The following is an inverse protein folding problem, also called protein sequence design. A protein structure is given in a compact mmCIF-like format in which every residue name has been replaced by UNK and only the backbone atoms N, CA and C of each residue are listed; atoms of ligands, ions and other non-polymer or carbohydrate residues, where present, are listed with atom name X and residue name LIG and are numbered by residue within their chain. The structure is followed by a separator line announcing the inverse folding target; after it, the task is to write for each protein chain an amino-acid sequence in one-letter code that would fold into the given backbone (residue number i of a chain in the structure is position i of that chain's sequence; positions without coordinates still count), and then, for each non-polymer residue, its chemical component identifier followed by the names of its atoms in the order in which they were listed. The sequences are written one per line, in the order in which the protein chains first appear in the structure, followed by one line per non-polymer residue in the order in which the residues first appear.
data_IF_523448944902
#
_entry.id   IF_523448944902
#
_cell.length_a   1.000
_cell.length_b   1.000
_cell.length_c   1.000
_cell.angle_alpha   90.00
_cell.angle_beta   90.00
_cell.angle_gamma   90.00
#
_symmetry.space_group_name_H-M   'P 1'
#
loop_
_entity.id
_entity.type
_entity.pdbx_description
1 polymer ?
#
# COMPACT_ATOMS: atom_id res chain seq x y z
N UNK A 1 -1.26 -51.66 -17.55
CA UNK A 1 -2.05 -50.22 -17.49
C UNK A 1 -2.60 -50.05 -16.14
N UNK A 2 -3.04 -50.74 -15.40
CA UNK A 2 -3.18 -50.35 -13.69
C UNK A 2 -2.08 -50.12 -12.96
N UNK A 3 -0.79 -50.22 -13.72
CA UNK A 3 0.44 -49.85 -13.02
C UNK A 3 1.02 -48.78 -13.18
N UNK A 4 0.46 -48.07 -14.55
CA UNK A 4 0.86 -46.64 -14.64
C UNK A 4 -0.01 -45.52 -14.28
N UNK A 5 -1.31 -45.98 -13.68
CA UNK A 5 -1.86 -45.19 -12.89
C UNK A 5 -1.77 -44.85 -10.95
N UNK A 6 -1.44 -45.82 -11.06
CA UNK A 6 -0.72 -45.75 -9.57
C UNK A 6 0.26 -44.87 -9.17
N UNK A 7 1.62 -45.01 -10.05
CA UNK A 7 2.60 -43.75 -9.86
C UNK A 7 2.37 -42.28 -10.40
N UNK A 8 1.34 -42.31 -11.37
CA UNK A 8 0.83 -40.99 -11.19
C UNK A 8 0.07 -40.06 -10.14
N UNK A 9 -0.65 -41.15 -9.78
CA UNK A 9 -1.71 -40.69 -8.17
C UNK A 9 -0.56 -40.22 -7.08
N UNK A 10 0.45 -41.22 -7.24
CA UNK A 10 1.48 -40.79 -6.15
C UNK A 10 2.67 -39.96 -6.27
N UNK A 11 2.91 -39.65 -7.27
CA UNK A 11 3.92 -38.19 -7.57
C UNK A 11 2.77 -36.92 -7.56
N UNK A 12 1.31 -37.15 -7.88
CA UNK A 12 0.34 -35.66 -7.19
C UNK A 12 0.57 -35.40 -6.00
N UNK A 13 0.57 -37.05 -5.23
CA UNK A 13 0.71 -36.87 -3.71
C UNK A 13 1.38 -36.08 -2.99
N UNK A 14 2.33 -36.50 -3.37
CA UNK A 14 3.86 -35.99 -2.88
C UNK A 14 4.40 -34.84 -2.73
N UNK A 15 3.79 -33.99 -3.93
CA UNK A 15 4.31 -32.76 -4.38
C UNK A 15 3.10 -32.07 -3.71
N UNK A 16 1.85 -32.70 -3.56
CA UNK A 16 0.96 -31.85 -2.43
C UNK A 16 1.26 -31.80 -1.03
N UNK A 17 1.98 -32.56 -0.54
CA UNK A 17 2.02 -32.98 0.91
C UNK A 17 3.29 -31.93 1.00
N UNK A 18 4.52 -32.13 0.25
CA UNK A 18 6.18 -30.98 -0.06
C UNK A 18 5.27 -29.37 0.12
N UNK A 19 4.39 -29.54 -0.94
CA UNK A 19 4.09 -27.86 -0.75
C UNK A 19 3.26 -27.14 0.71
N UNK A 20 2.38 -28.31 1.00
CA UNK A 20 1.64 -28.35 2.54
C UNK A 20 2.88 -28.20 3.76
N UNK A 21 4.02 -28.81 3.46
CA UNK A 21 4.92 -29.02 4.66
C UNK A 21 5.78 -27.58 4.55
N UNK A 22 5.85 -27.58 3.55
CA UNK A 22 6.92 -26.18 3.39
C UNK A 22 6.11 -24.75 3.50
N UNK A 23 4.76 -24.39 3.46
CA UNK A 23 3.74 -23.61 3.91
C UNK A 23 3.57 -23.35 5.15
N UNK A 24 3.94 -24.30 6.06
CA UNK A 24 4.21 -23.98 7.55
C UNK A 24 4.87 -22.96 7.70
N UNK A 25 6.40 -22.84 7.38
CA UNK A 25 7.66 -22.43 7.77
C UNK A 25 7.11 -20.55 7.58
N UNK A 26 6.13 -20.30 6.60
CA UNK A 26 6.18 -18.96 6.35
C UNK A 26 5.02 -18.43 7.26
N UNK A 27 3.96 -18.77 7.73
CA UNK A 27 3.28 -18.08 8.55
C UNK A 27 3.90 -17.58 9.89
N UNK A 28 3.86 -16.60 10.66
CA UNK A 28 4.05 -16.08 11.74
C UNK A 28 3.78 -14.73 11.75
N UNK A 29 4.19 -14.16 12.85
CA UNK A 29 4.88 -12.35 12.95
C UNK A 29 6.09 -12.05 12.39
N UNK A 30 6.45 -10.93 11.39
CA UNK A 30 8.07 -11.05 11.64
C UNK A 30 8.28 -9.72 12.03
N UNK A 31 9.08 -9.01 13.08
CA UNK A 31 9.65 -7.74 12.80
C UNK A 31 10.78 -6.74 12.51
N UNK A 32 11.05 -5.75 12.14
CA UNK A 32 12.22 -5.09 12.07
C UNK A 32 11.91 -4.12 12.77
N UNK A 33 13.39 -3.21 13.46
CA UNK A 33 13.40 -2.60 14.15
C UNK A 33 13.89 -1.72 14.03
N UNK A 34 14.33 -0.57 12.88
CA UNK A 34 15.34 0.19 12.79
C UNK A 34 15.26 1.74 13.59
N UNK A 35 14.19 2.43 12.92
CA UNK A 35 13.43 3.76 13.40
C UNK A 35 12.19 3.71 14.00
N UNK A 36 12.07 3.19 13.42
CA UNK A 36 10.43 2.37 14.37
C UNK A 36 10.12 1.28 13.49
N UNK A 37 9.73 0.70 14.68
CA UNK A 37 8.97 -1.18 14.58
C UNK A 37 8.08 -1.04 13.34
N UNK A 38 8.27 -2.10 12.11
CA UNK A 38 7.54 -2.44 11.65
C UNK A 38 7.12 -4.05 11.81
N UNK A 39 6.02 -4.58 12.03
CA UNK A 39 5.44 -5.95 12.03
C UNK A 39 5.19 -6.53 10.74
N UNK A 40 5.24 -7.65 11.07
CA UNK A 40 4.32 -8.04 9.06
C UNK A 40 3.78 -9.51 9.85
N UNK A 41 2.47 -9.64 9.85
CA UNK A 41 1.85 -10.83 10.14
C UNK A 41 1.02 -11.18 9.01
N UNK A 42 2.32 -12.94 8.89
CA UNK A 42 1.40 -13.80 7.54
C UNK A 42 0.22 -14.70 7.84
N UNK A 43 -0.76 -14.37 7.61
CA UNK A 43 -1.83 -15.71 7.95
C UNK A 43 -2.01 -16.67 6.84
N UNK A 44 -2.62 -17.60 7.31
CA UNK A 44 -2.64 -18.80 6.70
C UNK A 44 -3.72 -18.55 5.38
N UNK A 45 -4.71 -17.76 5.09
CA UNK A 45 -5.49 -17.70 4.25
C UNK A 45 -5.26 -17.01 3.41
N UNK A 46 -4.23 -16.53 3.15
CA UNK A 46 -3.50 -15.55 1.88
C UNK A 46 -3.58 -14.22 2.23
N UNK A 47 -3.70 -14.07 3.40
CA UNK A 47 -3.82 -12.38 3.89
C UNK A 47 -2.62 -11.90 4.83
N UNK A 48 -2.27 -11.12 5.17
CA UNK A 48 -0.97 -10.17 5.95
C UNK A 48 -2.06 -9.37 6.34
N UNK A 49 -1.15 -8.55 7.39
CA UNK A 49 -1.40 -7.53 8.23
C UNK A 49 0.16 -7.09 8.17
N UNK A 50 0.26 -5.43 8.38
CA UNK A 50 1.30 -4.87 8.52
C UNK A 50 1.00 -3.99 9.79
N UNK A 51 1.96 -4.25 10.97
CA UNK A 51 1.68 -3.12 11.87
C UNK A 51 2.50 -2.27 11.88
N UNK A 52 2.77 -1.17 12.09
CA UNK A 52 3.31 0.32 12.07
C UNK A 52 3.16 0.92 13.35
N UNK A 53 4.47 0.26 14.61
CA UNK A 53 4.27 1.07 15.95
C UNK A 53 5.97 1.87 16.33
N UNK A 54 5.58 3.02 17.00
CA UNK A 54 6.89 3.93 17.29
C UNK A 54 6.52 5.06 17.48
N UNK A 55 7.24 5.72 17.96
CA UNK A 55 6.94 7.50 17.75
C UNK A 55 6.65 8.33 16.76
N UNK A 56 6.71 8.32 15.80
CA UNK A 56 5.90 8.66 14.59
C UNK A 56 4.61 7.38 14.19
N UNK A 57 4.31 6.74 15.03
CA UNK A 57 3.23 5.75 14.08
C UNK A 57 2.88 5.26 15.31
N UNK A 58 1.26 5.49 15.28
CA UNK A 58 0.40 4.80 16.79
C UNK A 58 -0.28 3.53 16.41
N UNK A 59 0.09 2.68 16.15
CA UNK A 59 -0.48 1.22 15.80
C UNK A 59 -1.19 1.29 14.58
N UNK A 60 -0.75 1.75 13.53
CA UNK A 60 -1.09 2.17 12.45
C UNK A 60 -1.19 0.48 11.35
N UNK A 61 -2.29 -0.09 10.80
CA UNK A 61 -2.44 -1.23 10.32
C UNK A 61 -2.67 -0.70 9.14
N UNK A 62 -1.85 -1.49 8.36
CA UNK A 62 -2.36 -2.03 7.05
C UNK A 62 -2.82 -3.43 6.61
N UNK A 63 -3.93 -3.95 5.88
CA UNK A 63 -4.00 -5.67 4.94
C UNK A 63 -3.69 -5.87 3.88
N UNK A 64 -3.20 -6.92 3.62
CA UNK A 64 -3.19 -7.13 2.01
C UNK A 64 -2.94 -8.63 1.77
N UNK A 65 -2.72 -8.50 0.71
CA UNK A 65 -2.90 -9.96 0.51
C UNK A 65 -1.50 -10.63 -0.07
N UNK A 66 -1.08 -11.77 -0.14
CA UNK A 66 0.23 -12.93 -0.68
C UNK A 66 -0.11 -13.91 -1.44
N UNK A 67 0.59 -14.41 -2.93
CA UNK A 67 0.64 -15.17 -3.16
C UNK A 67 2.11 -16.11 -3.14
N UNK A 68 2.13 -17.09 -3.20
CA UNK A 68 3.13 -18.05 -3.54
C UNK A 68 3.67 -17.79 -5.21
N UNK A 69 4.89 -17.55 -5.39
CA UNK A 69 5.77 -17.26 -6.87
C UNK A 69 6.57 -18.16 -6.73
N UNK A 70 6.93 -18.88 -5.78
CA UNK A 70 8.41 -20.08 -5.55
C UNK A 70 8.47 -20.84 -4.09
N UNK A 71 9.02 -21.46 -3.93
CA UNK A 71 9.21 -22.69 -2.57
C UNK A 71 9.43 -21.90 -1.81
N UNK A 72 9.78 -20.73 -1.66
CA UNK A 72 10.17 -19.99 -0.39
C UNK A 72 9.94 -18.37 -0.59
N UNK A 73 9.17 -17.91 -1.79
CA UNK A 73 8.80 -16.82 -2.46
C UNK A 73 7.57 -16.38 -2.00
N UNK A 74 7.24 -15.46 -1.78
CA UNK A 74 5.87 -14.80 -1.97
C UNK A 74 5.01 -13.31 -2.44
N UNK A 75 4.61 -13.32 -3.44
CA UNK A 75 4.18 -11.63 -3.79
C UNK A 75 3.08 -10.84 -2.52
N UNK A 76 3.44 -10.00 -2.37
CA UNK A 76 2.80 -9.19 -1.36
C UNK A 76 2.62 -8.02 -1.43
N UNK A 77 0.73 -7.55 -1.81
CA UNK A 77 0.32 -6.85 -1.88
C UNK A 77 -0.86 -5.98 -1.13
N UNK A 78 -0.44 -4.75 -0.63
CA UNK A 78 -1.95 -3.65 -0.60
C UNK A 78 -2.46 -3.44 -1.52
N UNK A 79 -4.02 -3.30 -1.11
CA UNK A 79 -5.06 -2.45 -1.53
C UNK A 79 -4.38 -0.75 -2.08
N UNK A 80 -4.30 -0.66 -2.81
CA UNK A 80 -3.96 0.87 -3.36
C UNK A 80 -5.34 1.95 -2.63
N UNK A 81 -5.35 2.98 -2.58
CA UNK A 81 -5.34 3.60 -1.07
C UNK A 81 -6.73 4.59 -1.80
N UNK A 82 -7.62 4.67 -2.14
CA UNK A 82 -8.96 5.03 -3.76
C UNK A 82 -10.36 5.38 -2.93
N UNK A 83 -11.00 6.10 -3.43
CA UNK A 83 -12.26 7.01 -2.90
C UNK A 83 -12.12 8.38 -2.72
N UNK A 84 -13.09 9.43 -3.18
CA UNK A 84 -13.27 10.69 -3.04
C UNK A 84 -12.41 11.67 -1.76
N UNK A 85 -11.28 12.19 -2.51
CA UNK A 85 -10.58 13.12 -1.83
C UNK A 85 -11.43 13.75 -0.49
N UNK A 86 -10.90 14.24 0.39
CA UNK A 86 -12.00 14.88 1.69
C UNK A 86 -11.54 17.04 0.93
N UNK A 87 -12.43 17.19 0.44
CA UNK A 87 -12.28 18.53 -0.30
C UNK A 87 -13.45 19.42 0.50
N UNK A 88 -12.65 21.24 0.77
CA UNK A 88 -13.74 21.78 1.10
C UNK A 88 -13.33 23.02 0.44
N UNK A 89 -14.48 23.48 -0.91
CA UNK A 89 -14.94 24.20 -1.56
C UNK A 89 -14.73 25.57 -0.77
N UNK A 90 -14.40 26.84 -1.51
CA UNK A 90 -14.28 28.44 -0.88
C UNK A 90 -14.36 29.12 -2.48
N UNK A 91 -15.48 29.98 -2.54
CA UNK A 91 -15.63 31.27 -3.59
C UNK A 91 -14.83 31.91 -3.15
N UNK A 92 -13.78 32.43 -4.21
CA UNK A 92 -12.76 33.55 -4.15
C UNK A 92 -13.18 34.63 -5.97
N UNK A 93 -12.42 35.49 -5.96
CA UNK A 93 -12.57 36.25 -6.97
C UNK A 93 -11.62 35.48 -7.95
N UNK A 94 -11.53 34.63 -8.71
CA UNK A 94 -10.42 33.77 -10.09
C UNK A 94 -11.28 33.63 -10.84
N UNK A 95 -10.47 33.69 -11.97
CA UNK A 95 -10.81 33.20 -13.20
C UNK A 95 -10.84 31.39 -13.45
N UNK A 96 -9.66 31.02 -12.79
CA UNK A 96 -9.19 29.05 -12.60
C UNK A 96 -9.71 28.66 -11.18
N UNK A 97 -9.43 27.29 -11.20
CA UNK A 97 -9.66 26.46 -9.94
C UNK A 97 -8.28 26.79 -8.90
N UNK A 98 -8.01 26.96 -7.86
CA UNK A 98 -6.43 26.92 -7.07
C UNK A 98 -6.99 25.72 -6.40
N UNK A 99 -6.29 24.77 -6.37
CA UNK A 99 -6.20 23.43 -5.97
C UNK A 99 -5.40 23.69 -4.30
N UNK A 100 -5.25 23.67 -3.52
CA UNK A 100 -4.50 23.34 -2.09
C UNK A 100 -4.56 21.90 -1.90
N UNK A 101 -3.53 21.18 -1.61
CA UNK A 101 -3.52 20.02 -0.68
C UNK A 101 -2.86 19.75 0.41
N UNK A 102 -3.25 19.71 1.19
CA UNK A 102 -3.07 19.40 2.90
C UNK A 102 -3.06 17.80 3.45
N UNK A 103 -2.24 17.59 4.09
CA UNK A 103 -2.51 16.46 5.02
C UNK A 103 -3.18 16.88 6.02
N UNK A 104 -3.91 15.58 6.88
CA UNK A 104 -4.47 15.76 7.89
C UNK A 104 -4.10 16.59 9.28
N UNK A 105 -2.75 17.01 9.23
CA UNK A 105 -2.85 18.30 10.26
C UNK A 105 -2.96 19.55 9.68
N UNK A 106 -2.87 19.82 8.39
CA UNK A 106 -3.10 21.02 7.95
C UNK A 106 -2.05 21.59 7.21
N UNK A 107 -0.88 20.63 7.20
CA UNK A 107 0.58 20.92 6.81
C UNK A 107 0.31 20.37 4.86
N UNK A 108 1.40 21.58 4.76
CA UNK A 108 1.16 21.48 2.80
C UNK A 108 1.78 20.43 2.31
N UNK A 109 1.21 19.60 1.34
CA UNK A 109 1.52 18.56 0.37
C UNK A 109 2.23 18.86 -0.79
N UNK A 110 3.55 19.18 -1.08
CA UNK A 110 4.09 19.47 -2.09
C UNK A 110 3.72 17.82 -2.99
N UNK A 111 4.30 17.99 -4.96
CA UNK A 111 4.64 17.34 -5.58
C UNK A 111 3.28 15.91 -6.22
N UNK A 112 1.98 16.61 -5.26
CA UNK A 112 0.61 16.68 -5.70
C UNK A 112 0.46 16.40 -6.54
N UNK A 113 -0.03 15.17 -7.98
CA UNK A 113 -0.80 15.31 -9.34
C UNK A 113 -1.98 15.85 -9.18
N UNK A 114 -2.16 16.84 -9.79
CA UNK A 114 -3.48 17.18 -10.03
C UNK A 114 -3.82 16.99 -11.30
N UNK A 115 -5.03 16.91 -12.10
CA UNK A 115 -5.60 16.37 -13.60
C UNK A 115 -6.84 16.87 -13.55
N UNK A 116 -7.30 17.06 -14.57
CA UNK A 116 -8.63 17.63 -15.41
C UNK A 116 -8.62 17.57 -16.68
N UNK A 117 -10.10 17.19 -17.17
CA UNK A 117 -10.47 16.71 -18.61
C UNK A 117 -11.00 18.08 -19.03
N UNK A 118 -10.84 18.93 -19.62
CA UNK A 118 -12.10 19.64 -20.20
C UNK A 118 -12.11 19.50 -21.34
N UNK A 119 -13.30 19.49 -22.27
CA UNK A 119 -13.38 19.37 -23.73
C UNK A 119 -12.34 18.69 -24.22
N UNK A 120 -12.57 17.34 -23.54
CA UNK A 120 -11.33 16.21 -24.32
C UNK A 120 -9.62 16.32 -24.25
N UNK A 121 -9.15 17.75 -23.56
CA UNK A 121 -8.22 18.10 -23.50
C UNK A 121 -7.79 17.99 -22.27
N UNK A 122 -6.34 16.89 -22.15
CA UNK A 122 -6.18 16.53 -20.31
C UNK A 122 -5.09 17.58 -20.30
N UNK A 123 -5.67 18.64 -18.72
CA UNK A 123 -4.85 19.40 -18.68
C UNK A 123 -3.99 18.59 -16.90
N UNK A 124 -2.88 19.00 -16.51
CA UNK A 124 -2.34 18.38 -15.25
C UNK A 124 -1.22 19.50 -15.20
N UNK A 125 -1.37 19.52 -13.59
CA UNK A 125 -0.21 20.65 -12.73
C UNK A 125 0.47 19.39 -11.56
N UNK A 126 1.35 19.78 -10.92
CA UNK A 126 1.76 19.47 -9.95
C UNK A 126 2.21 20.51 -8.99
N UNK A 127 1.85 20.19 -7.52
CA UNK A 127 1.28 21.00 -6.54
C UNK A 127 2.90 21.82 -6.24
N UNK A 128 3.12 23.01 -5.83
CA UNK A 128 4.38 23.68 -5.69
C UNK A 128 5.11 23.41 -4.28
N UNK A 129 6.01 23.92 -3.65
CA UNK A 129 6.40 24.00 -2.38
C UNK A 129 5.33 24.57 -1.41
N UNK A 130 4.16 25.40 -1.69
CA UNK A 130 3.41 25.68 -0.81
C UNK A 130 2.18 24.86 -1.25
N UNK A 131 2.22 23.61 -1.29
CA UNK A 131 0.91 22.88 -2.23
C UNK A 131 0.07 22.97 -2.72
N UNK A 132 0.40 24.09 -3.44
CA UNK A 132 -0.71 24.57 -4.74
C UNK A 132 -0.67 24.53 -5.74
N UNK A 133 -1.97 24.62 -6.53
CA UNK A 133 -1.63 24.65 -7.86
C UNK A 133 -2.89 24.51 -8.74
N UNK A 134 -3.08 25.67 -10.08
CA UNK A 134 -3.84 26.04 -10.90
C UNK A 134 -4.20 25.43 -11.93
N UNK A 135 -5.70 24.97 -11.87
CA UNK A 135 -5.70 24.24 -13.25
C UNK A 135 -7.25 25.31 -13.77
N UNK A 136 -7.85 24.33 -15.05
CA UNK A 136 -8.71 24.99 -15.65
C UNK A 136 -10.08 24.88 -15.18
N UNK A 137 -10.83 25.72 -14.87
CA UNK A 137 -12.47 25.48 -14.15
C UNK A 137 -12.99 24.06 -14.76
N UNK A 138 -13.98 23.06 -13.74
CA UNK A 138 -14.33 21.57 -14.86
C UNK A 138 -15.09 21.61 -13.72
N UNK A 139 -15.93 20.36 -14.13
CA UNK A 139 -17.42 19.62 -12.88
C UNK A 139 -16.94 19.38 -12.30
N UNK A 140 -15.50 18.38 -12.35
CA UNK A 140 -14.36 17.53 -11.27
C UNK A 140 -13.03 18.07 -12.17
N UNK A 141 -12.34 16.79 -11.00
CA UNK A 141 -10.82 16.81 -11.11
C UNK A 141 -10.12 16.03 -10.09
N UNK A 142 -9.58 15.15 -10.76
CA UNK A 142 -8.32 14.66 -10.26
C UNK A 142 -7.24 14.73 -9.36
N UNK A 143 -6.76 13.97 -8.47
CA UNK A 143 -5.79 13.92 -7.27
C UNK A 143 -4.99 12.61 -7.24
N UNK A 144 -3.70 13.22 -7.72
CA UNK A 144 -2.87 11.36 -7.34
C UNK A 144 -1.40 12.05 -6.44
N UNK A 145 -1.67 11.26 -5.01
CA UNK A 145 0.27 11.59 -4.51
C UNK A 145 -0.01 9.92 -4.45
N UNK A 146 1.89 9.85 -4.42
CA UNK A 146 2.37 8.38 -4.46
C UNK A 146 1.38 7.54 -4.58
N UNK A 147 1.05 6.60 -3.82
CA UNK A 147 -0.24 5.78 -4.62
C UNK A 147 -1.13 6.15 -4.65
N UNK A 148 -2.35 7.42 -4.04
CA UNK A 148 -3.11 7.35 -3.86
C UNK A 148 -3.73 7.70 -5.11
N UNK A 149 -4.94 7.73 -5.62
CA UNK A 149 -5.62 8.33 -6.43
C UNK A 149 -7.41 8.47 -5.80
N UNK A 150 -7.59 9.68 -6.43
CA UNK A 150 -9.00 10.20 -5.91
C UNK A 150 -9.40 11.28 -6.95
N UNK A 151 -11.20 11.20 -7.08
CA UNK A 151 -11.84 12.31 -7.93
C UNK A 151 -12.63 12.62 -7.24
N UNK A 152 -12.42 14.16 -7.49
CA UNK A 152 -13.12 14.84 -6.88
C UNK A 152 -14.16 15.93 -7.52
N UNK A 153 -15.87 15.59 -7.31
CA UNK A 153 -17.12 16.26 -8.40
C UNK A 153 -17.28 17.51 -7.59
N UNK A 154 -17.14 18.51 -8.10
CA UNK A 154 -17.62 19.91 -8.03
C UNK A 154 -18.83 19.97 -7.18
N UNK A 155 -19.27 20.33 -5.91
CA UNK A 155 -20.26 21.02 -5.70
C UNK A 155 -20.62 21.89 -5.42
N UNK A 156 -20.38 22.95 -5.39
CA UNK A 156 -20.72 24.52 -5.10
C UNK A 156 -20.13 24.94 -6.69
N UNK A 157 -21.24 25.20 -7.21
CA UNK A 157 -21.07 25.96 -8.83
C UNK A 157 -20.28 27.67 -8.83
N UNK A 158 -20.35 27.99 -7.75
CA UNK A 158 -19.35 28.93 -7.44
C UNK A 158 -18.05 29.33 -6.49
N UNK A 159 -17.57 27.78 -6.24
CA UNK A 159 -16.32 27.23 -5.81
C UNK A 159 -15.09 27.53 -6.53
N UNK A 160 -14.12 27.88 -6.21
CA UNK A 160 -13.07 27.88 -7.25
C UNK A 160 -11.64 28.14 -6.07
N UNK A 161 -11.99 27.76 -5.12
CA UNK A 161 -10.85 27.44 -4.04
C UNK A 161 -10.91 26.00 -3.59
N UNK A 162 -10.53 24.92 -4.03
CA UNK A 162 -10.56 23.87 -3.17
C UNK A 162 -9.16 23.32 -2.25
N UNK A 163 -9.47 23.02 -1.12
CA UNK A 163 -8.33 22.88 0.02
C UNK A 163 -8.85 21.01 0.12
N UNK A 164 -8.01 20.15 -0.43
CA UNK A 164 -7.99 18.70 -0.61
C UNK A 164 -7.34 18.41 0.68
N UNK A 165 -7.69 17.40 1.28
CA UNK A 165 -7.31 17.27 2.92
C UNK A 165 -6.66 15.38 2.28
N UNK A 166 -5.47 15.01 2.37
CA UNK A 166 -5.43 13.47 2.42
C UNK A 166 -4.94 13.33 3.73
N UNK A 167 -5.50 12.32 3.83
CA UNK A 167 -5.64 11.64 5.07
C UNK A 167 -4.84 10.50 5.40
N UNK A 168 -4.20 9.69 6.55
CA UNK A 168 -2.79 8.85 7.03
C UNK A 168 -3.23 8.01 5.85
N UNK A 169 -4.33 7.26 5.82
CA UNK A 169 -4.77 6.19 4.99
C UNK A 169 -4.45 6.38 3.20
N UNK A 170 -4.82 7.75 2.79
CA UNK A 170 -4.33 7.91 1.88
C UNK A 170 -2.56 8.40 1.43
N UNK A 171 -2.22 8.74 2.55
CA UNK A 171 -0.61 9.29 2.66
C UNK A 171 0.27 7.37 2.86
N UNK A 172 -0.47 6.27 2.89
CA UNK A 172 0.64 4.94 3.42
C UNK A 172 0.86 4.45 2.53
N UNK A 173 1.96 4.33 2.71
CA UNK A 173 2.76 3.71 1.52
C UNK A 173 2.46 2.11 1.05
N UNK A 174 1.84 1.98 -0.10
CA UNK A 174 1.50 0.56 -0.28
C UNK A 174 2.64 -0.37 -0.45
N UNK A 175 2.16 -1.32 0.00
CA UNK A 175 3.38 -2.77 -0.20
C UNK A 175 3.19 -3.34 -1.52
N UNK A 176 3.90 -3.53 -2.54
CA UNK A 176 4.23 -4.43 -3.81
C UNK A 176 4.99 -5.46 -3.58
N UNK A 177 5.48 -5.97 -3.19
CA UNK A 177 6.60 -6.52 -2.83
C UNK A 177 6.64 -7.86 -2.98
N UNK A 178 8.14 -8.53 -3.41
CA UNK A 178 8.66 -9.80 -3.57
C UNK A 178 8.97 -10.41 -2.20
N UNK A 179 9.15 -11.32 -0.90
CA UNK A 179 9.32 -11.34 0.32
C UNK A 179 10.10 -12.95 -0.24
N UNK A 180 11.20 -12.95 0.93
CA UNK A 180 11.69 -14.65 0.58
C UNK A 180 11.76 -14.77 2.20
N UNK A 181 11.70 -16.13 2.27
CA UNK A 181 11.48 -16.59 3.60
C UNK A 181 12.42 -17.81 3.62
N UNK A 182 13.70 -17.61 4.65
CA UNK A 182 14.94 -18.83 4.71
C UNK A 182 15.13 -18.45 6.23
N UNK A 183 15.37 -19.52 6.93
CA UNK A 183 15.71 -19.25 8.33
C UNK A 183 15.00 -18.54 9.55
N UNK A 184 13.92 -18.37 9.18
CA UNK A 184 13.07 -17.74 10.37
C UNK A 184 13.52 -15.89 10.06
N UNK A 185 14.44 -15.45 8.48
CA UNK A 185 13.91 -14.36 8.37
C UNK A 185 13.07 -13.86 7.05
N UNK A 186 12.44 -12.97 6.96
CA UNK A 186 11.99 -12.14 5.94
C UNK A 186 12.82 -11.57 4.59
N UNK A 187 12.99 -11.66 3.94
CA UNK A 187 13.84 -10.59 2.82
C UNK A 187 13.16 -9.86 2.12
N UNK A 188 12.92 -8.33 1.67
CA UNK A 188 12.44 -7.76 0.92
C UNK A 188 13.36 -7.89 -0.33
N UNK A 189 12.74 -8.09 -1.19
CA UNK A 189 13.42 -7.98 -2.81
C UNK A 189 13.57 -6.32 -3.09
N UNK A 190 14.70 -5.88 -3.61
CA UNK A 190 14.78 -4.53 -3.80
C UNK A 190 14.12 -4.33 -5.34
N UNK A 191 14.08 -3.14 -5.79
CA UNK A 191 13.41 -2.92 -7.04
C UNK A 191 13.75 -3.14 -8.47
N UNK A 192 15.40 -3.96 -8.64
CA UNK A 192 15.57 -5.05 -9.46
C UNK A 192 15.37 -6.59 -9.68
N UNK A 193 14.52 -6.63 -8.22
CA UNK A 193 13.99 -8.20 -7.87
C UNK A 193 15.23 -8.86 -7.25
N UNK A 194 16.34 -8.39 -6.51
CA UNK A 194 17.30 -8.95 -5.75
C UNK A 194 16.97 -9.25 -4.06
N UNK A 195 17.85 -9.72 -3.45
CA UNK A 195 17.29 -10.06 -2.13
C UNK A 195 18.70 -9.61 -1.83
N UNK A 196 18.34 -8.26 -0.73
CA UNK A 196 20.06 -8.34 0.20
C UNK A 196 20.04 -8.59 1.40
N UNK A 197 20.83 -9.69 2.34
CA UNK A 197 20.51 -10.27 2.80
C UNK A 197 21.42 -9.57 4.53
N UNK A 198 21.15 -8.24 4.24
CA UNK A 198 21.91 -7.34 5.20
C UNK A 198 20.83 -6.73 5.91
N UNK A 199 20.03 -6.46 4.85
CA UNK A 199 18.35 -5.83 6.07
C UNK A 199 17.16 -7.31 5.82
N UNK A 200 16.49 -7.24 7.41
CA UNK A 200 15.04 -8.39 7.22
C UNK A 200 14.75 -8.66 8.45
N UNK A 201 13.46 -9.17 8.05
CA UNK A 201 12.13 -9.06 9.36
C UNK A 201 12.77 -10.58 9.97
N UNK A 202 12.99 -10.40 11.23
CA UNK A 202 13.30 -11.75 11.97
C UNK A 202 12.07 -11.91 12.84
N UNK A 203 11.33 -13.61 13.10
CA UNK A 203 10.29 -14.29 12.99
C UNK A 203 10.54 -13.75 14.70
N UNK A 204 9.31 -13.51 14.45
CA UNK A 204 9.22 -13.41 16.53
C UNK A 204 8.11 -14.65 16.88
N UNK A 205 8.27 -14.82 18.40
CA UNK A 205 8.18 -16.46 18.76
C UNK A 205 6.55 -16.22 19.38
N UNK A 206 6.11 -17.00 19.50
CA UNK A 206 4.45 -17.36 19.42
C UNK A 206 3.41 -16.31 20.31
N UNK A 207 4.56 -16.66 21.51
CA UNK A 207 4.01 -15.39 22.73
C UNK A 207 3.93 -14.37 22.68
N UNK A 208 5.52 -13.76 21.83
CA UNK A 208 5.03 -12.66 21.78
C UNK A 208 4.24 -12.14 20.52
N UNK A 209 4.23 -12.94 19.44
CA UNK A 209 3.58 -12.52 18.43
C UNK A 209 2.10 -12.14 18.72
N UNK A 210 1.34 -13.19 19.83
CA UNK A 210 -0.33 -12.96 20.50
C UNK A 210 -0.53 -11.43 21.05
N UNK A 211 1.30 -10.57 21.35
CA UNK A 211 0.84 -9.92 22.04
C UNK A 211 0.80 -8.32 20.93
N UNK A 212 1.52 -8.89 20.01
CA UNK A 212 1.62 -7.54 19.00
C UNK A 212 0.83 -7.71 18.24
N UNK A 213 -0.18 -9.03 18.03
CA UNK A 213 -1.25 -9.05 17.24
C UNK A 213 -2.48 -9.81 18.05
N UNK A 214 -2.99 -9.24 19.25
CA UNK A 214 -4.00 -9.96 20.17
C UNK A 214 -5.63 -10.43 18.77
#
# INVERSE_FOLDING_TARGET
MLKLLALFLVLLAVNGLQALAQSKSVFGVYKHCAFTCRFLKINPDFTFEQLLDGDLFNNQRTEGKWQFIGANKIKAETSRPSGEPNVKETTENRNNFLIIVVDSSGAVVSNAEISVETSGEKFRCITSQDGSCEIPKSDKFDVAFASYRGTHKVKDAHANVFTVELTYDKLEPIIDDVWLIENECLYVADKNGEFRKDTWYEKVSGKRAKKIFP
#
